data_IF_673675007410
#
_entry.id   IF_673675007410
#
_cell.length_a   1.000
_cell.length_b   1.000
_cell.length_c   1.000
_cell.angle_alpha   90.00
_cell.angle_beta   90.00
_cell.angle_gamma   90.00
#
_symmetry.space_group_name_H-M   'P 1'
#
loop_
_entity.id
_entity.type
_entity.pdbx_description
1 polymer ?
#
# COMPACT_ATOMS: atom_id res chain seq x y z
N UNK A 1 3.42 -24.92 18.32
CA UNK A 1 3.08 -23.73 17.03
C UNK A 1 2.98 -24.41 15.94
N UNK A 2 1.57 -25.74 15.97
CA UNK A 2 1.17 -26.28 14.49
C UNK A 2 -0.45 -25.63 13.81
N UNK A 3 -0.52 -25.32 15.10
CA UNK A 3 -2.27 -24.69 15.52
C UNK A 3 -2.21 -22.97 14.69
N UNK A 4 -0.97 -21.96 15.25
CA UNK A 4 -0.96 -20.75 14.56
C UNK A 4 -1.15 -20.67 13.11
N UNK A 5 -0.05 -21.87 12.57
CA UNK A 5 0.14 -21.81 11.34
C UNK A 5 -1.40 -21.93 10.45
N UNK A 6 -1.74 -23.19 10.96
CA UNK A 6 -3.23 -23.72 10.41
C UNK A 6 -4.07 -22.38 10.50
N UNK A 7 -4.12 -21.79 11.48
CA UNK A 7 -5.07 -21.19 11.80
C UNK A 7 -4.64 -19.42 11.17
N UNK A 8 -3.52 -19.23 11.27
CA UNK A 8 -3.12 -18.00 10.16
C UNK A 8 -3.24 -17.90 8.94
N UNK A 9 -3.34 -19.75 8.21
CA UNK A 9 -3.76 -19.90 6.46
C UNK A 9 -4.74 -19.90 6.32
N UNK A 10 -5.98 -20.01 7.05
CA UNK A 10 -7.58 -20.04 7.54
C UNK A 10 -7.79 -18.67 7.38
N UNK A 11 -7.37 -17.85 7.92
CA UNK A 11 -7.77 -16.71 7.94
C UNK A 11 -7.38 -15.41 7.03
N UNK A 12 -5.77 -15.89 6.54
CA UNK A 12 -5.54 -15.32 5.24
C UNK A 12 -6.50 -15.77 3.99
N UNK A 13 -7.01 -17.06 3.95
CA UNK A 13 -7.78 -17.52 2.96
C UNK A 13 -9.36 -16.64 2.84
N UNK A 14 -9.79 -16.37 4.23
CA UNK A 14 -10.96 -15.85 4.27
C UNK A 14 -10.30 -14.72 4.63
N UNK A 15 -9.64 -13.85 4.42
CA UNK A 15 -9.23 -12.14 4.00
C UNK A 15 -9.25 -11.95 3.10
N UNK A 16 -8.91 -13.00 2.16
CA UNK A 16 -8.90 -12.77 0.41
C UNK A 16 -10.19 -12.94 0.12
N UNK A 17 -11.03 -14.14 0.13
CA UNK A 17 -12.06 -14.33 0.41
C UNK A 17 -12.90 -13.03 0.22
N UNK A 18 -13.35 -12.45 1.14
CA UNK A 18 -13.79 -10.95 1.80
C UNK A 18 -13.47 -9.91 1.07
N UNK A 19 -12.17 -10.09 0.93
CA UNK A 19 -11.54 -8.79 -0.19
C UNK A 19 -12.15 -8.87 -1.53
N UNK A 20 -12.35 -9.99 -1.95
CA UNK A 20 -12.31 -10.18 -3.34
C UNK A 20 -14.05 -10.00 -3.42
N UNK A 21 -14.84 -10.40 -2.55
CA UNK A 21 -16.34 -10.44 -2.12
C UNK A 21 -16.34 -9.23 -2.48
N UNK A 22 -15.69 -8.22 -1.83
CA UNK A 22 -16.56 -6.70 -1.75
C UNK A 22 -16.31 -5.90 -2.95
N UNK A 23 -15.00 -6.33 -3.54
CA UNK A 23 -14.40 -5.91 -4.98
C UNK A 23 -13.76 -4.41 -4.60
N UNK A 24 -12.83 -4.28 -6.44
CA UNK A 24 -11.57 -3.31 -5.56
C UNK A 24 -11.99 -1.71 -5.25
N UNK A 25 -13.28 -1.32 -5.82
CA UNK A 25 -13.64 -0.25 -5.46
C UNK A 25 -14.51 -0.05 -3.86
N UNK A 26 -14.99 -0.96 -3.52
CA UNK A 26 -15.19 -0.71 -1.57
C UNK A 26 -13.99 -1.30 -0.96
N UNK A 27 -12.94 -1.87 -1.68
CA UNK A 27 -11.94 -2.18 -0.79
C UNK A 27 -10.82 -1.19 -0.74
N UNK A 28 -11.06 -0.14 -1.35
CA UNK A 28 -10.61 0.78 -1.03
C UNK A 28 -11.27 2.18 -0.78
N UNK A 29 -12.50 2.23 -0.72
CA UNK A 29 -13.64 2.72 -0.23
C UNK A 29 -14.60 2.12 0.68
N UNK A 30 -14.55 1.13 1.74
CA UNK A 30 -15.39 0.75 2.71
C UNK A 30 -16.20 1.54 3.25
N UNK A 31 -17.23 0.90 3.74
CA UNK A 31 -18.14 1.56 4.99
C UNK A 31 -17.58 1.01 5.97
N UNK A 32 -17.95 1.82 6.95
CA UNK A 32 -17.38 1.15 8.40
C UNK A 32 -18.02 0.44 9.11
N UNK A 33 -17.40 -0.92 9.13
CA UNK A 33 -17.58 -2.14 10.13
C UNK A 33 -17.37 -3.51 9.07
N UNK A 34 -16.51 -3.32 8.42
CA UNK A 34 -16.67 -4.27 7.54
C UNK A 34 -15.51 -5.41 8.11
N UNK A 35 -15.74 -6.68 8.26
CA UNK A 35 -15.70 -8.18 8.45
C UNK A 35 -13.96 -8.41 8.40
N UNK A 36 -13.76 -7.72 7.50
CA UNK A 36 -12.09 -7.66 7.09
C UNK A 36 -11.54 -6.91 8.44
N UNK A 37 -11.80 -6.23 8.67
CA UNK A 37 -10.94 -5.81 10.31
C UNK A 37 -10.79 -6.32 11.29
N UNK A 38 -11.79 -7.22 11.42
CA UNK A 38 -11.93 -8.61 12.48
C UNK A 38 -10.98 -9.34 11.97
N UNK A 39 -10.60 -10.24 10.90
CA UNK A 39 -9.98 -10.73 10.48
C UNK A 39 -8.46 -10.54 10.76
N UNK A 40 -8.43 -9.14 10.33
CA UNK A 40 -7.08 -8.37 10.27
C UNK A 40 -6.72 -8.59 12.22
N UNK A 41 -7.27 -8.07 13.09
CA UNK A 41 -7.23 -8.16 14.05
C UNK A 41 -6.70 -10.01 14.72
N UNK A 42 -7.51 -10.45 14.31
CA UNK A 42 -6.93 -11.80 14.67
C UNK A 42 -5.53 -12.32 13.79
N UNK A 43 -5.57 -11.97 12.67
CA UNK A 43 -3.89 -12.05 11.96
C UNK A 43 -3.26 -11.44 12.99
N UNK A 44 -3.39 -10.40 12.93
CA UNK A 44 -2.43 -9.56 14.36
C UNK A 44 -2.15 -10.02 15.49
N UNK A 45 -3.06 -11.08 16.06
CA UNK A 45 -2.61 -10.89 17.22
C UNK A 45 -1.86 -12.81 17.18
N UNK A 46 -1.72 -13.15 16.01
CA UNK A 46 -1.02 -14.09 15.79
C UNK A 46 0.28 -13.83 14.96
N UNK A 47 0.34 -12.60 15.20
CA UNK A 47 2.06 -11.87 13.67
C UNK A 47 3.27 -12.53 13.82
N UNK A 48 3.71 -13.54 12.80
CA UNK A 48 4.99 -14.27 13.45
C UNK A 48 5.88 -13.65 13.04
N UNK A 49 6.08 -11.98 12.75
CA UNK A 49 7.34 -10.93 12.75
C UNK A 49 6.51 -9.45 14.08
N UNK A 50 6.46 -10.02 14.67
CA UNK A 50 6.39 -8.86 15.66
C UNK A 50 7.10 -7.54 15.81
N UNK A 51 8.45 -7.90 15.61
CA UNK A 51 9.75 -6.38 15.12
C UNK A 51 10.31 -6.61 13.56
N UNK A 52 9.62 -6.54 12.78
CA UNK A 52 9.64 -6.19 11.41
C UNK A 52 10.51 -5.39 10.59
N UNK A 53 10.69 -4.08 11.76
CA UNK A 53 12.15 -2.83 11.32
C UNK A 53 13.59 -3.61 11.78
N UNK A 54 13.32 -5.06 12.27
CA UNK A 54 14.42 -5.41 12.93
C UNK A 54 15.33 -6.03 11.56
N UNK A 55 16.82 -5.85 12.27
CA UNK A 55 18.00 -6.09 10.87
C UNK A 55 17.69 -7.81 10.75
N UNK A 56 16.87 -8.66 11.12
CA UNK A 56 16.86 -9.82 10.99
C UNK A 56 15.03 -9.98 9.88
N UNK A 57 14.53 -9.01 9.96
CA UNK A 57 13.10 -9.11 9.85
C UNK A 57 12.88 -7.75 8.87
N UNK A 58 13.94 -7.31 8.14
CA UNK A 58 14.12 -5.87 7.35
C UNK A 58 13.80 -6.66 5.84
N UNK A 59 14.80 -7.50 5.33
CA UNK A 59 14.59 -8.46 4.14
C UNK A 59 13.24 -8.60 3.90
N UNK A 60 12.22 -9.38 5.15
CA UNK A 60 10.91 -9.63 4.74
C UNK A 60 9.58 -8.07 4.43
N UNK A 61 10.42 -6.79 4.97
CA UNK A 61 9.46 -5.52 4.16
C UNK A 61 9.71 -5.86 2.51
N UNK A 62 10.51 -5.61 1.82
CA UNK A 62 11.58 -5.43 1.12
C UNK A 62 10.32 -6.04 -0.07
N UNK A 63 10.67 -5.37 -1.45
CA UNK A 63 9.63 -5.79 -2.52
C UNK A 63 8.18 -5.08 -3.20
N UNK A 64 7.60 -5.43 -4.04
CA UNK A 64 6.10 -4.32 -4.15
C UNK A 64 5.10 -5.19 -3.29
N UNK A 65 4.46 -3.92 -2.91
CA UNK A 65 3.54 -4.50 -2.23
C UNK A 65 2.13 -3.89 -2.59
N UNK A 66 0.96 -5.07 -3.06
CA UNK A 66 -0.05 -4.21 -3.92
C UNK A 66 -1.06 -3.78 -2.73
N UNK A 67 -1.27 -2.66 -2.50
CA UNK A 67 -2.57 -2.75 -1.47
C UNK A 67 -3.96 -3.12 -1.88
N UNK A 68 -4.55 -3.76 -1.09
CA UNK A 68 -5.87 -4.34 -1.56
C UNK A 68 -6.79 -4.45 -0.62
N UNK A 69 -6.93 -3.73 0.52
CA UNK A 69 -8.07 -3.04 1.65
C UNK A 69 -7.42 -1.79 2.34
N UNK A 70 -8.25 -0.81 2.54
CA UNK A 70 -8.03 0.39 3.04
C UNK A 70 -9.19 1.03 4.13
N UNK A 71 -9.51 0.37 5.47
CA UNK A 71 -10.36 0.99 5.84
C UNK A 71 -10.97 2.27 6.64
N UNK A 72 -10.31 3.12 6.04
CA UNK A 72 -10.99 4.44 5.71
C UNK A 72 -10.62 5.47 4.72
N UNK A 73 -10.05 4.17 3.30
CA UNK A 73 -9.56 4.70 2.43
C UNK A 73 -8.22 5.13 2.51
N UNK A 74 -7.16 6.18 1.28
CA UNK A 74 -6.26 6.71 1.53
C UNK A 74 -6.40 8.28 1.61
N UNK A 75 -5.27 8.63 1.33
CA UNK A 75 -5.66 10.46 1.72
C UNK A 75 -5.27 10.79 0.12
N UNK A 76 -5.42 10.18 -0.83
CA UNK A 76 -5.34 10.20 -2.65
C UNK A 76 -7.03 10.22 -2.45
N UNK A 77 -7.65 8.73 -2.23
CA UNK A 77 -8.75 8.30 -2.36
C UNK A 77 -9.52 9.49 -1.68
N UNK A 78 -9.62 10.12 -0.78
CA UNK A 78 -10.18 10.88 0.18
C UNK A 78 -10.63 12.38 -0.19
N UNK A 79 -9.54 13.12 -0.95
CA UNK A 79 -9.57 14.13 -1.69
C UNK A 79 -10.30 13.80 -3.30
N UNK A 80 -10.77 12.49 -3.85
CA UNK A 80 -11.65 12.10 -4.77
C UNK A 80 -13.10 12.37 -4.41
N UNK A 81 -13.20 11.64 -3.74
CA UNK A 81 -14.51 11.42 -3.33
C UNK A 81 -15.20 13.17 -2.62
N UNK A 82 -14.64 14.14 -2.54
CA UNK A 82 -14.73 15.45 -1.95
C UNK A 82 -15.23 15.99 -3.56
N UNK A 83 -15.04 15.66 -4.71
CA UNK A 83 -15.20 16.57 -5.80
C UNK A 83 -17.01 15.92 -6.39
N UNK A 84 -18.05 16.39 -6.00
CA UNK A 84 -19.39 15.84 -6.41
C UNK A 84 -19.02 15.64 -7.99
N UNK A 85 -18.55 16.17 -8.59
CA UNK A 85 -18.80 16.07 -10.30
C UNK A 85 -17.74 15.14 -11.00
N UNK A 86 -16.41 14.57 -10.67
CA UNK A 86 -15.11 14.04 -11.29
C UNK A 86 -15.37 12.57 -10.36
N UNK A 87 -15.59 12.79 -8.80
CA UNK A 87 -15.75 11.42 -8.26
C UNK A 87 -15.74 10.13 -8.59
N UNK A 88 -16.86 9.95 -9.24
CA UNK A 88 -17.80 8.88 -10.08
C UNK A 88 -16.90 8.16 -11.30
N UNK A 89 -15.70 9.37 -12.33
CA UNK A 89 -15.34 9.01 -13.41
C UNK A 89 -13.82 8.36 -13.24
N UNK A 90 -13.50 9.13 -12.13
CA UNK A 90 -11.90 8.37 -11.97
C UNK A 90 -11.89 6.84 -11.56
N UNK A 91 -11.13 6.67 -12.31
CA UNK A 91 -11.33 4.57 -11.86
C UNK A 91 -9.64 4.76 -11.17
N UNK A 92 -9.31 3.94 -10.00
CA UNK A 92 -8.24 3.93 -9.40
C UNK A 92 -7.87 2.02 -9.98
N UNK A 93 -6.91 2.47 -11.05
CA UNK A 93 -6.55 0.88 -11.54
C UNK A 93 -5.59 -0.15 -10.69
N UNK A 94 -4.74 0.59 -9.55
CA UNK A 94 -3.84 0.29 -8.29
C UNK A 94 -3.24 0.57 -7.70
N UNK A 95 -3.42 0.67 -6.40
CA UNK A 95 -2.59 1.45 -5.60
C UNK A 95 -1.14 0.20 -4.99
N UNK A 96 0.18 0.65 -4.98
CA UNK A 96 0.89 -0.23 -4.46
C UNK A 96 2.05 0.39 -4.17
N UNK A 97 2.86 0.01 -2.93
CA UNK A 97 4.39 0.35 -3.00
C UNK A 97 5.37 -0.73 -2.81
N UNK A 98 6.53 0.10 -3.16
CA UNK A 98 7.46 -0.32 -3.10
C UNK A 98 8.21 0.27 -2.10
N UNK A 99 9.31 -1.38 -1.31
CA UNK A 99 10.43 -1.15 -0.49
C UNK A 99 11.24 -1.75 -0.80
N UNK A 100 12.72 -0.97 -0.50
CA UNK A 100 13.48 -0.92 -0.69
C UNK A 100 14.97 -0.56 0.21
N UNK A 101 15.89 -1.05 0.50
CA UNK A 101 17.10 -1.01 1.35
C UNK A 101 17.66 0.92 1.17
N UNK A 102 17.06 1.82 2.26
CA UNK A 102 17.98 2.80 1.75
C UNK A 102 19.16 3.23 2.65
N UNK A 103 19.71 2.57 3.07
CA UNK A 103 20.76 1.95 4.27
C UNK A 103 20.76 2.02 5.36
N UNK A 104 21.69 2.53 6.12
CA UNK A 104 21.40 2.15 7.47
C UNK A 104 20.54 2.86 8.44
N UNK A 105 19.14 1.48 9.19
CA UNK A 105 17.93 2.21 9.20
C UNK A 105 17.01 2.88 8.62
N UNK A 106 16.96 2.61 7.64
CA UNK A 106 15.96 3.29 6.99
C UNK A 106 16.07 2.49 5.72
N UNK A 107 14.63 2.70 5.17
CA UNK A 107 13.99 2.76 3.89
C UNK A 107 13.56 3.41 2.92
N UNK A 108 13.96 3.53 1.80
CA UNK A 108 13.20 3.83 0.64
C UNK A 108 11.94 3.34 0.44
N UNK A 109 10.87 4.46 0.31
CA UNK A 109 9.45 3.58 -0.18
C UNK A 109 9.04 4.65 -1.35
N UNK A 110 7.95 4.17 -2.16
CA UNK A 110 7.64 4.36 -3.02
C UNK A 110 6.68 4.33 -2.88
N UNK A 111 5.39 5.02 -2.96
CA UNK A 111 4.12 4.98 -2.91
C UNK A 111 3.20 5.54 -4.17
N UNK A 112 2.55 4.78 -4.66
CA UNK A 112 2.21 4.85 -6.07
C UNK A 112 0.94 4.59 -6.59
N UNK A 113 -0.04 4.66 -7.00
CA UNK A 113 -1.41 4.65 -7.85
C UNK A 113 -1.76 5.13 -9.44
N UNK A 114 -1.87 4.13 -9.54
CA UNK A 114 -2.57 4.12 -10.95
C UNK A 114 -3.97 4.38 -11.66
N UNK A 115 -3.69 5.47 -12.18
CA UNK A 115 -5.69 6.03 -12.40
C UNK A 115 -6.10 6.21 -13.69
N UNK A 116 -7.05 5.13 -14.29
CA UNK A 116 -7.58 5.92 -15.46
C UNK A 116 -8.81 6.65 -15.00
N UNK A 117 -8.39 7.88 -16.17
CA UNK A 117 -9.14 9.36 -16.26
C UNK A 117 -10.24 9.20 -17.67
N UNK A 118 -10.96 9.60 -17.56
CA UNK A 118 -12.10 9.59 -18.97
C UNK A 118 -11.54 10.49 -19.83
N UNK A 119 -11.26 10.58 -21.18
CA UNK A 119 -10.77 10.94 -22.06
C UNK A 119 -9.28 11.20 -21.81
N UNK A 120 -9.43 11.14 -20.87
CA UNK A 120 -7.37 11.64 -20.27
C UNK A 120 -6.20 9.97 -20.28
N UNK A 121 -6.77 9.17 -20.20
CA UNK A 121 -6.45 8.30 -20.64
C UNK A 121 -5.40 7.82 -19.04
N UNK A 122 -4.65 6.31 -19.18
CA UNK A 122 -4.03 6.17 -18.16
C UNK A 122 -3.08 7.38 -17.39
N UNK A 123 -2.89 7.66 -15.75
CA UNK A 123 -1.94 7.95 -14.77
C UNK A 123 -1.75 7.55 -14.02
N UNK A 124 -0.37 7.80 -13.67
CA UNK A 124 0.49 7.25 -12.53
C UNK A 124 0.74 8.71 -11.57
N UNK A 125 0.17 8.33 -10.45
CA UNK A 125 0.78 9.33 -9.42
C UNK A 125 2.12 8.18 -8.37
N UNK A 126 2.70 9.06 -7.90
CA UNK A 126 4.09 8.68 -7.40
C UNK A 126 4.17 9.82 -5.83
N UNK A 127 4.52 9.29 -4.83
CA UNK A 127 5.20 9.72 -3.83
C UNK A 127 6.31 8.59 -3.18
N UNK A 128 7.56 9.84 -2.80
CA UNK A 128 8.80 8.63 -2.92
C UNK A 128 8.77 9.59 -1.45
N UNK A 129 9.51 8.69 -0.47
CA UNK A 129 9.42 8.20 0.91
C UNK A 129 10.81 8.16 1.66
N UNK A 130 10.88 8.37 2.78
CA UNK A 130 11.89 7.73 3.75
C UNK A 130 11.18 7.11 4.77
N UNK A 131 11.47 5.87 5.51
CA UNK A 131 10.95 5.45 6.83
C UNK A 131 12.38 5.39 7.54
N UNK A 132 11.99 5.86 8.78
CA UNK A 132 13.00 5.42 10.41
C UNK A 132 12.31 4.89 11.13
N UNK A 133 13.03 4.49 11.94
CA UNK A 133 12.65 3.78 13.56
C UNK A 133 13.69 4.02 14.37
N UNK A 134 13.29 4.13 15.33
CA UNK A 134 13.80 3.53 17.05
C UNK A 134 14.12 2.31 17.01
N UNK A 135 14.53 2.22 18.87
CA UNK A 135 14.18 0.95 19.34
C UNK A 135 13.06 -0.14 19.26
N UNK A 136 12.42 0.73 18.75
CA UNK A 136 10.70 -0.36 19.06
C UNK A 136 10.75 -1.51 17.79
N UNK A 137 11.52 -1.37 16.91
CA UNK A 137 11.29 -1.96 15.56
C UNK A 137 10.25 -2.43 15.26
N UNK A 138 9.15 -1.68 15.53
CA UNK A 138 7.49 -1.54 15.05
C UNK A 138 7.32 -0.72 14.38
N UNK A 139 7.30 0.53 14.91
CA UNK A 139 6.88 2.16 14.43
C UNK A 139 8.23 2.69 13.38
N UNK A 140 7.66 2.64 12.41
CA UNK A 140 8.64 3.86 11.58
C UNK A 140 8.16 5.44 11.35
N UNK A 141 8.78 6.31 11.41
CA UNK A 141 8.83 7.84 11.02
C UNK A 141 8.48 7.39 9.62
N UNK A 142 8.05 8.47 8.78
CA UNK A 142 7.48 8.12 7.55
C UNK A 142 7.64 9.84 7.27
N UNK A 143 8.29 9.99 6.21
CA UNK A 143 8.77 11.57 5.26
C UNK A 143 8.36 11.16 3.94
N UNK A 144 7.43 12.11 3.35
CA UNK A 144 7.58 12.20 1.83
C UNK A 144 8.24 13.55 1.54
N UNK A 145 9.39 13.08 0.64
CA UNK A 145 9.82 14.35 -0.48
C UNK A 145 9.58 14.39 -1.71
N UNK A 146 9.09 13.79 -2.51
CA UNK A 146 8.83 14.30 -3.88
C UNK A 146 7.25 13.63 -4.31
N UNK A 147 6.73 14.07 -4.83
CA UNK A 147 5.44 13.75 -5.80
C UNK A 147 5.76 13.79 -6.86
N UNK A 148 5.43 12.61 -7.55
CA UNK A 148 5.52 13.00 -9.34
C UNK A 148 4.08 12.60 -9.90
N UNK A 149 3.81 13.10 -11.26
CA UNK A 149 2.33 12.45 -11.96
C UNK A 149 3.32 12.13 -13.46
N UNK A 150 2.65 11.40 -13.70
CA UNK A 150 2.71 11.34 -15.50
C UNK A 150 1.57 10.35 -16.33
N UNK A 151 1.56 10.98 -17.28
CA UNK A 151 0.54 10.13 -18.20
C UNK A 151 1.02 9.10 -19.18
N UNK A 152 0.88 7.93 -18.23
CA UNK A 152 1.49 6.52 -19.05
C UNK A 152 0.45 5.86 -20.17
N UNK A 153 -0.21 6.37 -20.49
CA UNK A 153 -1.21 5.92 -21.66
C UNK A 153 -2.03 7.20 -22.05
N UNK A 154 -1.34 8.59 -22.30
CA UNK A 154 -2.59 9.25 -22.65
C UNK A 154 -3.35 9.26 -23.73
N UNK A 155 -4.81 10.13 -23.34
CA UNK A 155 -5.80 9.76 -24.62
C UNK A 155 -6.18 8.16 -24.98
N UNK A 156 -5.77 7.12 -24.31
CA UNK A 156 -6.01 5.75 -24.71
C UNK A 156 -4.66 5.47 -25.69
N UNK A 157 -3.80 6.16 -25.52
CA UNK A 157 -2.32 5.66 -26.66
C UNK A 157 -1.40 4.98 -26.14
N UNK A 158 -1.21 3.70 -26.07
CA UNK A 158 -0.75 2.77 -25.08
C UNK A 158 1.09 3.11 -25.92
N UNK A 159 1.65 3.79 -26.82
CA UNK A 159 2.36 3.86 -27.39
C UNK A 159 3.31 5.01 -26.82
N UNK A 160 2.43 6.05 -25.72
CA UNK A 160 2.73 6.93 -25.30
C UNK A 160 2.98 7.40 -24.34
N UNK A 161 4.06 7.81 -24.17
CA UNK A 161 4.29 8.31 -22.03
C UNK A 161 4.56 10.25 -22.74
N UNK A 162 4.28 10.66 -21.63
CA UNK A 162 4.98 11.63 -21.17
C UNK A 162 5.88 11.56 -20.23
N UNK A 163 6.94 12.88 -20.27
CA UNK A 163 7.70 12.31 -19.01
C UNK A 163 6.93 13.12 -17.46
N UNK A 164 7.83 12.17 -16.91
CA UNK A 164 7.47 12.13 -15.10
C UNK A 164 7.28 13.33 -14.59
N UNK A 165 6.87 14.09 -14.32
CA UNK A 165 6.51 15.75 -13.57
C UNK A 165 6.80 15.60 -12.42
N UNK A 166 8.08 15.93 -11.77
CA UNK A 166 8.63 15.61 -10.51
C UNK A 166 8.27 17.03 -9.64
N UNK A 167 7.53 17.13 -8.61
CA UNK A 167 7.42 17.92 -7.57
C UNK A 167 8.04 17.57 -6.55
N UNK A 168 9.28 18.55 -5.56
CA UNK A 168 9.78 18.54 -4.51
C UNK A 168 9.31 19.04 -3.58
N UNK A 169 8.98 18.13 -2.43
CA UNK A 169 8.22 18.69 -1.21
C UNK A 169 9.45 19.67 -0.45
N UNK A 170 9.04 20.85 -0.19
CA UNK A 170 9.68 21.59 0.49
C UNK A 170 10.17 20.91 1.78
N UNK A 171 11.32 20.96 2.45
CA UNK A 171 11.54 20.31 3.77
C UNK A 171 10.98 21.12 5.06
N UNK A 172 10.66 22.49 4.78
CA UNK A 172 9.93 22.73 6.04
C UNK A 172 8.07 22.24 6.03
N UNK A 173 7.66 21.96 4.76
CA UNK A 173 6.38 21.16 4.53
C UNK A 173 6.56 19.73 4.67
N UNK A 174 8.06 19.00 5.07
CA UNK A 174 7.78 17.59 5.13
C UNK A 174 7.08 17.25 6.54
N UNK A 175 6.12 17.22 6.62
CA UNK A 175 5.28 16.23 7.66
C UNK A 175 5.71 14.61 8.22
N UNK A 176 6.14 14.85 8.84
CA UNK A 176 6.61 13.19 9.83
C UNK A 176 5.02 12.45 10.05
N UNK A 177 4.58 11.33 9.38
CA UNK A 177 3.96 10.52 9.78
C UNK A 177 4.14 9.28 10.71
N UNK A 178 3.82 8.67 11.73
CA UNK A 178 3.78 7.44 12.20
C UNK A 178 3.34 6.15 11.59
N UNK A 179 3.64 5.01 11.15
CA UNK A 179 3.45 3.80 10.49
C UNK A 179 3.81 2.56 11.37
N UNK A 180 2.86 1.96 11.56
CA UNK A 180 3.36 0.89 11.90
C UNK A 180 2.72 -0.37 11.77
N UNK A 181 3.89 -1.25 10.82
CA UNK A 181 3.59 -2.55 10.58
C UNK A 181 3.42 -3.57 11.41
N UNK A 182 2.10 -4.05 11.75
CA UNK A 182 1.24 -4.95 13.06
C UNK A 182 1.17 -6.26 12.48
N UNK A 183 1.10 -6.57 11.21
CA UNK A 183 1.32 -8.09 10.48
C UNK A 183 2.18 -7.75 9.81
N UNK A 184 3.15 -9.17 9.61
CA UNK A 184 3.87 -9.39 8.34
C UNK A 184 4.54 -11.17 8.28
N UNK A 185 4.11 -11.52 7.15
CA UNK A 185 4.39 -12.64 6.66
C UNK A 185 4.94 -12.15 4.91
N UNK A 186 5.10 -13.73 4.34
CA UNK A 186 5.83 -13.71 2.99
C UNK A 186 4.89 -13.10 2.14
N UNK A 187 3.13 -12.99 2.15
CA UNK A 187 2.29 -12.74 1.28
C UNK A 187 1.25 -11.51 1.93
N UNK A 188 1.21 -11.43 2.91
CA UNK A 188 0.87 -10.69 3.53
C UNK A 188 1.19 -9.82 4.53
N UNK A 189 0.84 -7.89 3.96
CA UNK A 189 1.64 -7.20 5.27
C UNK A 189 0.21 -6.24 5.69
N UNK A 190 0.24 -5.83 7.23
CA UNK A 190 -0.93 -4.76 7.44
C UNK A 190 0.03 -3.67 8.21
N UNK A 191 -0.44 -2.53 7.61
CA UNK A 191 0.25 -0.95 8.33
C UNK A 191 -0.69 -0.63 9.00
N UNK A 192 -0.89 0.35 9.51
CA UNK A 192 -1.89 1.38 10.71
C UNK A 192 -1.00 2.84 10.64
N UNK A 193 -1.95 3.83 10.22
CA UNK A 193 -1.49 4.88 9.99
C UNK A 193 -1.70 5.40 11.66
N UNK A 194 -1.14 6.81 11.94
CA UNK A 194 -1.52 7.24 13.46
C UNK A 194 -2.77 7.57 13.77
N UNK A 195 -3.58 7.57 12.79
CA UNK A 195 -4.96 8.02 13.13
C UNK A 195 -5.97 6.46 13.22
N UNK A 196 -5.03 4.97 13.28
CA UNK A 196 -5.88 4.01 13.37
C UNK A 196 -6.34 3.57 12.36
N UNK A 197 -6.29 4.26 10.79
CA UNK A 197 -6.73 3.69 9.64
C UNK A 197 -5.73 2.63 9.43
N UNK A 198 -6.09 0.92 9.10
CA UNK A 198 -5.95 -0.21 8.16
C UNK A 198 -6.15 0.04 6.91
N UNK A 199 -4.42 -0.55 6.34
CA UNK A 199 -3.91 -0.99 5.37
C UNK A 199 -3.79 -2.32 5.41
N UNK A 200 -4.56 -3.27 4.51
CA UNK A 200 -3.73 -4.80 3.82
C UNK A 200 -3.16 -4.59 2.77
N UNK A 201 -1.87 -4.97 2.44
CA UNK A 201 -1.30 -5.07 1.42
C UNK A 201 -1.00 -6.84 0.78
N UNK A 202 -1.06 -7.02 0.00
CA UNK A 202 -0.49 -8.60 -0.73
C UNK A 202 0.88 -8.37 -1.45
N UNK A 203 2.21 -9.23 -1.20
CA UNK A 203 2.86 -9.10 -1.66
C UNK A 203 2.75 -9.50 -3.58
N UNK A 204 3.07 -8.46 -4.14
CA UNK A 204 3.09 -8.63 -5.70
C UNK A 204 4.06 -10.06 -5.97
N UNK A 205 3.45 -10.54 -6.42
CA UNK A 205 4.42 -12.28 -6.95
C UNK A 205 5.44 -11.58 -8.24
N UNK A 206 6.83 -11.73 -8.14
CA UNK A 206 7.47 -11.55 -9.11
C UNK A 206 6.97 -11.79 -10.04
N UNK A 207 7.04 -10.90 -11.75
CA UNK A 207 6.59 -11.47 -12.57
C UNK A 207 7.41 -13.02 -12.92
N UNK A 208 6.25 -13.88 -13.46
CA UNK A 208 6.94 -14.90 -13.85
C UNK A 208 7.96 -14.66 -15.18
N UNK A 209 8.91 -14.55 -14.73
CA UNK A 209 10.12 -14.27 -16.02
C UNK A 209 10.76 -15.95 -16.42
N UNK A 210 9.88 -16.76 -16.41
CA UNK A 210 9.60 -18.19 -16.92
C UNK A 210 8.48 -17.94 -17.48
N UNK A 211 8.00 -17.16 -18.61
CA UNK A 211 6.93 -17.91 -19.79
C UNK A 211 7.24 -19.61 -20.26
N UNK A 212 6.26 -20.51 -19.80
CA UNK A 212 5.78 -21.20 -20.48
C UNK A 212 6.24 -21.17 -22.16
N UNK A 213 7.45 -22.15 -22.02
CA UNK A 213 7.38 -22.25 -23.65
C UNK A 213 7.09 -23.89 -23.82
#
# INVERSE_FOLDING_TARGET
MIGDDATRAALKTELERQVEALGPERCLFPSSGEPIDEIVQQLESINPIPHPLSRNHLPSLFGNWQLVYASKGTVVTRSFVSIPAIGQAIKIKRVWQQLVAGGTEKISASNNAALDLPLLGEWQLRALGVWTWGMDEQVAKVKFSTFSLQATQPFGLSNWSLPELKIPVLEFLQNEALWTTSYLDSEVRVGRGATGNLFVFRRESLPDVFGKV
#
